data_IF_689402139510
#
_entry.id   IF_689402139510
#
_cell.length_a   1.000
_cell.length_b   1.000
_cell.length_c   1.000
_cell.angle_alpha   90.00
_cell.angle_beta   90.00
_cell.angle_gamma   90.00
#
_symmetry.space_group_name_H-M   'P 1'
#
loop_
_entity.id
_entity.type
_entity.pdbx_description
1 polymer ?
#
# COMPACT_ATOMS: atom_id res chain seq x y z
N UNK A 1 -20.88 -25.78 20.53
CA UNK A 1 -20.48 -26.14 19.29
C UNK A 1 -20.91 -26.14 18.01
N UNK A 2 -21.78 -25.92 17.58
CA UNK A 2 -22.90 -25.25 16.22
C UNK A 2 -22.89 -23.83 15.68
N UNK A 3 -22.99 -22.90 17.06
CA UNK A 3 -22.47 -21.31 16.80
C UNK A 3 -21.39 -20.97 16.07
N UNK A 4 -20.02 -21.85 16.87
CA UNK A 4 -18.90 -21.09 16.25
C UNK A 4 -18.89 -22.27 14.93
N UNK A 5 -19.79 -22.86 14.46
CA UNK A 5 -18.99 -23.71 13.15
C UNK A 5 -19.81 -22.85 12.07
N UNK A 6 -21.17 -22.50 12.44
CA UNK A 6 -22.05 -21.29 11.46
C UNK A 6 -21.13 -20.00 11.51
N UNK A 7 -20.58 -19.32 12.50
CA UNK A 7 -19.71 -17.95 12.10
C UNK A 7 -18.61 -18.25 11.27
N UNK A 8 -17.85 -19.70 11.24
CA UNK A 8 -16.36 -20.40 10.79
C UNK A 8 -17.08 -20.39 9.11
N UNK A 9 -18.26 -21.01 8.83
CA UNK A 9 -18.73 -21.36 8.11
C UNK A 9 -18.96 -19.83 7.16
N UNK A 10 -19.87 -18.86 7.85
CA UNK A 10 -20.11 -17.56 7.24
C UNK A 10 -18.96 -16.48 6.87
N UNK A 11 -17.87 -17.08 7.67
CA UNK A 11 -16.23 -16.31 7.51
C UNK A 11 -15.88 -16.91 6.10
N UNK A 12 -15.78 -18.44 5.72
CA UNK A 12 -15.59 -19.05 4.43
C UNK A 12 -16.07 -18.50 3.57
N UNK A 13 -17.49 -18.42 3.25
CA UNK A 13 -18.42 -18.03 2.33
C UNK A 13 -17.94 -16.62 2.29
N UNK A 14 -17.56 -15.42 2.82
CA UNK A 14 -17.53 -14.15 3.08
C UNK A 14 -15.91 -13.93 2.30
N UNK A 15 -14.65 -15.21 2.77
CA UNK A 15 -13.36 -15.08 1.60
C UNK A 15 -14.36 -15.10 0.08
N UNK A 16 -14.64 -16.47 0.35
CA UNK A 16 -15.11 -17.11 -1.23
C UNK A 16 -15.94 -15.77 -2.10
N UNK A 17 -16.58 -15.27 -1.52
CA UNK A 17 -17.52 -14.09 -2.46
C UNK A 17 -16.61 -12.76 -2.63
N UNK A 18 -15.62 -12.52 -1.75
CA UNK A 18 -14.81 -11.54 -2.38
C UNK A 18 -13.71 -12.14 -3.50
N UNK A 19 -13.06 -13.37 -3.46
CA UNK A 19 -12.65 -13.92 -4.40
C UNK A 19 -13.64 -13.89 -5.41
N UNK A 20 -14.78 -14.20 -5.77
CA UNK A 20 -15.66 -14.33 -6.60
C UNK A 20 -15.73 -13.36 -7.32
N UNK A 21 -15.67 -12.06 -6.27
CA UNK A 21 -16.30 -10.77 -6.66
C UNK A 21 -15.03 -10.30 -7.37
N UNK A 22 -13.69 -10.12 -6.58
CA UNK A 22 -12.50 -9.77 -7.28
C UNK A 22 -12.49 -10.25 -9.22
N UNK A 23 -12.22 -11.36 -9.47
CA UNK A 23 -12.35 -12.43 -10.53
C UNK A 23 -13.52 -11.65 -11.27
N UNK A 24 -14.88 -11.63 -10.83
CA UNK A 24 -16.00 -11.21 -12.17
C UNK A 24 -15.63 -9.63 -12.23
N UNK A 25 -14.69 -8.59 -11.65
CA UNK A 25 -14.54 -7.28 -11.26
C UNK A 25 -13.75 -7.19 -12.45
N UNK A 26 -12.61 -7.92 -12.26
CA UNK A 26 -11.03 -7.71 -13.39
C UNK A 26 -11.51 -8.42 -14.76
N UNK A 27 -12.16 -9.44 -14.84
CA UNK A 27 -12.81 -10.17 -15.76
C UNK A 27 -14.18 -9.05 -16.69
N UNK A 28 -14.36 -8.16 -16.05
CA UNK A 28 -15.45 -7.49 -16.72
C UNK A 28 -15.13 -6.17 -17.84
N UNK A 29 -15.79 -5.79 -18.56
CA UNK A 29 -15.39 -4.45 -19.35
C UNK A 29 -14.55 -3.20 -18.44
N UNK A 30 -14.27 -3.18 -17.36
CA UNK A 30 -13.70 -1.91 -16.70
C UNK A 30 -12.43 -2.63 -16.25
N UNK A 31 -12.00 -3.68 -16.58
CA UNK A 31 -10.83 -4.70 -16.44
C UNK A 31 -9.96 -4.27 -15.09
N UNK A 32 -8.49 -3.65 -14.95
CA UNK A 32 -8.23 -2.99 -14.02
C UNK A 32 -8.18 -2.05 -13.37
N UNK A 33 -9.43 -0.94 -13.81
CA UNK A 33 -10.31 -0.24 -13.03
C UNK A 33 -11.57 -0.37 -12.12
N UNK A 34 -11.94 -1.84 -12.31
CA UNK A 34 -13.38 -2.21 -11.98
C UNK A 34 -13.67 -2.15 -10.35
N UNK A 35 -12.76 -2.47 -9.77
CA UNK A 35 -12.37 -2.19 -7.82
C UNK A 35 -12.74 -1.31 -7.69
N UNK A 36 -11.99 0.39 -8.69
CA UNK A 36 -12.56 1.77 -8.24
C UNK A 36 -14.03 2.41 -8.70
N UNK A 37 -14.04 1.69 -10.20
CA UNK A 37 -15.58 2.09 -10.91
C UNK A 37 -16.81 1.40 -9.29
N UNK A 38 -16.51 0.52 -8.60
CA UNK A 38 -17.73 0.02 -7.99
C UNK A 38 -17.48 0.57 -6.64
N UNK A 39 -16.36 1.38 -6.25
CA UNK A 39 -16.04 2.01 -5.34
C UNK A 39 -16.67 3.29 -5.36
N UNK A 40 -16.69 4.04 -6.37
CA UNK A 40 -17.41 4.93 -6.41
C UNK A 40 -18.76 4.98 -7.31
N UNK A 41 -19.49 3.78 -7.16
CA UNK A 41 -21.05 3.12 -7.34
C UNK A 41 -21.46 3.42 -6.10
N UNK A 42 -20.85 2.93 -4.96
CA UNK A 42 -20.86 2.85 -3.44
C UNK A 42 -21.11 4.33 -2.93
N UNK A 43 -20.60 5.03 -3.83
CA UNK A 43 -20.63 6.56 -3.13
C UNK A 43 -19.17 6.85 -2.02
N UNK A 44 -18.55 5.75 -2.49
CA UNK A 44 -16.79 6.49 -1.92
C UNK A 44 -16.03 7.31 -2.29
N UNK A 45 -16.55 8.24 -2.89
CA UNK A 45 -15.96 9.34 -3.53
C UNK A 45 -15.20 10.43 -3.27
N UNK A 46 -15.69 10.74 -1.36
CA UNK A 46 -14.65 11.53 -0.41
C UNK A 46 -14.78 10.91 0.77
N UNK A 47 -13.51 10.61 0.92
CA UNK A 47 -12.81 9.61 2.08
C UNK A 47 -12.82 10.60 3.26
N UNK A 48 -13.40 10.67 3.93
CA UNK A 48 -13.63 11.55 5.20
C UNK A 48 -14.74 11.04 6.21
N UNK A 49 -14.83 9.34 6.28
CA UNK A 49 -15.69 8.68 6.62
C UNK A 49 -16.99 8.44 5.63
N UNK A 50 -17.17 6.75 4.85
CA UNK A 50 -18.47 6.41 4.53
C UNK A 50 -19.33 6.24 4.72
N UNK A 51 -20.83 7.42 4.25
CA UNK A 51 -22.32 6.58 4.29
C UNK A 51 -22.55 5.54 4.66
N UNK A 52 -23.48 5.04 5.58
CA UNK A 52 -23.39 3.65 5.57
C UNK A 52 -24.32 3.41 4.36
N UNK A 53 -24.32 2.17 4.04
CA UNK A 53 -24.99 1.73 2.84
C UNK A 53 -26.27 0.82 3.50
N UNK A 54 -27.32 0.68 3.26
CA UNK A 54 -28.28 -0.24 3.34
C UNK A 54 -27.96 -1.02 2.38
N UNK A 55 -28.11 -2.65 2.77
CA UNK A 55 -27.99 -4.19 2.67
C UNK A 55 -28.64 -4.12 0.97
N UNK A 56 -30.17 -3.07 0.65
CA UNK A 56 -30.29 -3.34 -0.42
C UNK A 56 -29.76 -2.58 -1.85
N UNK A 57 -29.02 -1.18 -1.38
CA UNK A 57 -28.35 -0.98 -2.57
C UNK A 57 -27.04 -1.43 -2.45
N UNK A 58 -26.30 -1.89 -1.27
CA UNK A 58 -25.13 -2.36 -1.68
C UNK A 58 -25.15 -3.60 -2.65
N UNK A 59 -26.70 -4.41 -2.44
CA UNK A 59 -26.63 -5.43 -3.73
C UNK A 59 -26.94 -5.28 -4.75
N UNK A 60 -28.18 -4.07 -5.19
CA UNK A 60 -28.10 -3.50 -6.57
C UNK A 60 -26.88 -2.56 -7.32
N UNK A 61 -25.95 -2.29 -6.45
CA UNK A 61 -24.35 -1.49 -6.81
C UNK A 61 -23.65 -2.74 -7.45
N UNK A 62 -23.84 -3.53 -6.73
CA UNK A 62 -23.02 -4.50 -7.06
C UNK A 62 -23.65 -5.57 -8.18
N UNK A 63 -24.46 -6.03 -8.12
CA UNK A 63 -25.18 -6.61 -9.82
C UNK A 63 -24.92 -5.92 -10.56
N UNK A 64 -25.53 -4.37 -10.65
CA UNK A 64 -24.58 -3.37 -11.57
C UNK A 64 -23.84 -3.48 -12.37
N UNK A 65 -22.93 -3.93 -11.06
CA UNK A 65 -20.62 -3.99 -11.23
C UNK A 65 -20.84 -5.22 -11.94
N UNK A 66 -21.39 -6.15 -12.16
CA UNK A 66 -21.26 -7.56 -12.76
C UNK A 66 -20.89 -8.72 -11.89
N UNK A 67 -21.45 -8.25 -10.49
CA UNK A 67 -20.94 -9.27 -9.30
C UNK A 67 -22.39 -9.74 -8.98
N UNK A 68 -23.17 -10.57 -9.21
CA UNK A 68 -24.44 -11.03 -8.65
C UNK A 68 -24.26 -12.14 -7.18
N UNK A 69 -24.96 -11.62 -6.32
CA UNK A 69 -25.00 -12.28 -4.94
C UNK A 69 -26.01 -13.03 -4.69
N UNK A 70 -26.14 -14.57 -4.20
CA UNK A 70 -27.04 -15.06 -3.91
C UNK A 70 -27.82 -14.56 -2.59
N UNK A 71 -28.65 -15.13 -1.78
CA UNK A 71 -29.32 -14.63 -0.91
C UNK A 71 -28.07 -15.28 0.74
N UNK A 72 -27.93 -16.36 0.48
CA UNK A 72 -26.02 -16.77 1.36
C UNK A 72 -25.16 -16.04 1.22
N UNK A 73 -24.44 -15.52 0.06
CA UNK A 73 -23.53 -14.47 0.26
C UNK A 73 -23.67 -13.27 0.51
N UNK A 74 -25.51 -13.10 0.34
CA UNK A 74 -25.49 -11.67 1.24
C UNK A 74 -25.36 -11.92 2.85
N UNK A 75 -25.86 -12.89 2.92
CA UNK A 75 -26.41 -13.08 4.66
C UNK A 75 -24.65 -13.39 5.07
N UNK A 76 -23.80 -13.71 4.68
CA UNK A 76 -21.98 -14.03 4.53
C UNK A 76 -21.63 -12.32 4.88
N UNK A 77 -21.98 -11.72 4.00
CA UNK A 77 -21.49 -10.27 4.08
C UNK A 77 -21.96 -9.78 4.54
N UNK A 78 -23.45 -9.40 5.44
CA UNK A 78 -23.93 -8.52 5.83
C UNK A 78 -23.13 -9.61 7.71
N UNK A 79 -22.80 -10.67 7.96
CA UNK A 79 -22.83 -11.61 9.07
C UNK A 79 -21.20 -10.44 9.41
N UNK A 80 -19.99 -10.12 8.39
CA UNK A 80 -18.98 -9.35 8.83
C UNK A 80 -18.73 -8.23 8.83
N UNK A 81 -19.46 -7.56 7.63
CA UNK A 81 -19.62 -6.14 7.66
C UNK A 81 -20.58 -5.41 8.29
N UNK A 82 -21.84 -5.52 8.51
CA UNK A 82 -22.75 -5.04 9.88
C UNK A 82 -22.11 -5.60 10.97
N UNK A 83 -21.52 -4.05 11.33
CA UNK A 83 -21.13 -4.75 12.55
C UNK A 83 -21.85 -3.46 14.00
N UNK A 84 -22.20 -3.28 13.50
CA UNK A 84 -23.87 -2.87 14.28
C UNK A 84 -24.81 -3.37 14.52
N UNK A 85 -25.39 -4.24 13.39
CA UNK A 85 -26.08 -5.30 13.59
C UNK A 85 -27.60 -4.33 13.05
N UNK A 86 -27.26 -3.09 12.38
CA UNK A 86 -28.80 -2.16 12.26
C UNK A 86 -28.93 -2.58 10.23
N UNK A 87 -28.72 -3.41 9.59
CA UNK A 87 -28.99 -3.49 8.18
C UNK A 87 -28.10 -2.65 7.75
N UNK A 88 -27.31 -1.76 7.97
CA UNK A 88 -26.16 -1.47 7.08
C UNK A 88 -24.82 -1.76 7.33
N UNK A 89 -24.00 -0.93 5.87
CA UNK A 89 -22.77 -2.03 6.01
C UNK A 89 -22.09 -0.42 5.61
N UNK A 90 -20.81 -0.34 5.89
CA UNK A 90 -19.66 0.76 5.65
C UNK A 90 -18.77 0.07 4.15
N UNK A 91 -19.62 0.47 2.89
CA UNK A 91 -19.39 -0.32 1.73
C UNK A 91 -17.36 -0.12 1.49
N UNK A 92 -17.02 0.87 2.39
CA UNK A 92 -15.51 0.54 2.40
C UNK A 92 -14.82 -0.68 2.57
N UNK A 93 -15.63 -1.40 4.02
CA UNK A 93 -14.80 -2.57 4.35
C UNK A 93 -15.30 -3.83 3.29
N UNK A 94 -15.84 -3.71 2.46
CA UNK A 94 -15.77 -4.70 1.46
C UNK A 94 -15.02 -4.28 0.04
N UNK A 95 -14.51 -2.77 -0.33
CA UNK A 95 -13.60 -2.65 -1.23
C UNK A 95 -11.90 -3.11 -0.66
N UNK A 96 -12.17 -2.69 0.78
CA UNK A 96 -10.88 -3.01 1.37
C UNK A 96 -10.71 -4.92 1.16
N UNK A 97 -11.53 -5.50 1.42
CA UNK A 97 -11.74 -6.75 1.00
C UNK A 97 -10.96 -7.02 -0.31
N UNK A 98 -11.54 -6.68 -1.05
CA UNK A 98 -11.57 -6.67 -2.70
C UNK A 98 -10.02 -6.14 -2.94
N UNK A 99 -9.21 -5.24 -2.46
CA UNK A 99 -7.91 -4.70 -2.86
C UNK A 99 -7.16 -6.33 -2.25
N UNK A 100 -5.70 -6.45 -3.38
CA UNK A 100 -5.70 -7.62 -3.26
C UNK A 100 -4.52 -7.21 -1.99
N UNK A 101 -3.68 -8.34 -1.36
CA UNK A 101 -2.68 -8.47 -0.30
C UNK A 101 -1.72 -8.53 -1.38
N UNK A 102 -1.07 -6.73 -1.45
CA UNK A 102 0.36 -6.58 -2.20
C UNK A 102 1.68 -7.29 -1.53
N UNK A 103 2.18 -7.71 -2.20
CA UNK A 103 3.70 -8.30 -1.51
C UNK A 103 4.15 -6.63 -1.56
N UNK A 104 5.17 -6.68 -0.30
CA UNK A 104 6.04 -5.34 0.07
C UNK A 104 6.83 -5.14 -0.72
N UNK A 105 7.15 -5.68 -2.14
CA UNK A 105 7.67 -4.60 -3.12
C UNK A 105 6.72 -4.49 -3.36
N UNK A 106 5.27 -4.53 -4.30
CA UNK A 106 4.10 -3.99 -4.70
C UNK A 106 3.71 -2.64 -3.84
N UNK A 107 3.53 -2.58 -2.60
CA UNK A 107 2.97 -1.42 -1.89
C UNK A 107 4.43 -0.42 -1.60
N UNK A 108 5.30 -1.06 -1.51
CA UNK A 108 6.68 0.09 -1.65
C UNK A 108 6.74 1.07 -2.83
N UNK A 109 6.38 0.45 -4.13
CA UNK A 109 6.32 0.59 -5.41
C UNK A 109 5.06 1.87 -5.36
N UNK A 110 4.35 1.49 -5.28
CA UNK A 110 2.97 2.04 -5.79
C UNK A 110 3.01 3.31 -4.73
N UNK A 111 3.70 3.18 -3.32
CA UNK A 111 3.23 4.15 -2.70
C UNK A 111 4.55 5.72 -2.69
N UNK A 112 5.10 4.77 -3.85
CA UNK A 112 7.19 5.76 -4.30
C UNK A 112 6.00 6.67 -5.55
N UNK A 113 5.29 5.94 -6.20
CA UNK A 113 4.44 6.58 -7.42
C UNK A 113 3.91 7.38 -7.05
N UNK A 114 3.17 7.70 -6.21
CA UNK A 114 1.82 8.22 -5.31
C UNK A 114 2.65 9.47 -5.05
N UNK A 115 4.19 9.03 -4.12
CA UNK A 115 4.78 10.55 -3.85
C UNK A 115 5.38 11.35 -4.64
N UNK A 116 5.38 10.88 -6.10
CA UNK A 116 5.76 11.66 -7.14
C UNK A 116 5.26 13.19 -7.63
N UNK A 117 3.88 12.61 -7.53
CA UNK A 117 2.90 13.73 -7.99
C UNK A 117 2.74 14.71 -7.13
N UNK A 118 2.22 16.22 -7.16
CA UNK A 118 1.98 17.25 -6.53
C UNK A 118 0.84 17.00 -5.62
N UNK A 119 0.67 16.99 -4.57
CA UNK A 119 -0.08 17.06 -3.53
C UNK A 119 -1.69 18.35 -3.75
N UNK A 120 -2.78 18.37 -3.78
CA UNK A 120 -3.48 19.54 -3.48
C UNK A 120 -3.36 19.57 -1.73
N UNK A 121 -4.34 20.54 -1.02
CA UNK A 121 -4.32 20.87 0.39
C UNK A 121 -5.10 19.67 0.64
N UNK A 122 -6.37 18.72 0.30
CA UNK A 122 -7.07 17.72 0.24
C UNK A 122 -6.08 16.78 0.26
N UNK A 123 -4.90 16.67 -0.34
CA UNK A 123 -4.25 15.08 -0.90
C UNK A 123 -4.53 14.57 -1.78
N UNK A 124 -5.46 14.96 -2.94
CA UNK A 124 -5.39 14.42 -4.18
C UNK A 124 -4.54 15.06 -4.61
N UNK A 125 -4.45 14.56 -6.43
CA UNK A 125 -3.66 14.84 -7.88
C UNK A 125 -4.99 15.41 -8.73
N UNK A 126 -4.12 15.95 -9.47
CA UNK A 126 -4.90 16.03 -10.65
C UNK A 126 -4.12 15.09 -11.93
N UNK A 127 -5.68 14.99 -12.32
CA UNK A 127 -4.95 13.37 -13.22
C UNK A 127 -4.31 14.13 -14.35
N UNK A 128 -4.93 15.35 -14.90
CA UNK A 128 -3.62 15.91 -16.06
C UNK A 128 -2.44 15.34 -15.61
N UNK A 129 -1.86 16.35 -14.59
CA UNK A 129 -0.55 15.88 -14.11
C UNK A 129 -0.03 14.01 -13.79
N UNK A 130 -0.92 13.63 -14.21
CA UNK A 130 -1.18 11.76 -13.71
C UNK A 130 -1.00 11.24 -15.36
N UNK A 131 -1.94 11.87 -16.10
CA UNK A 131 -2.02 11.57 -17.89
C UNK A 131 -0.20 12.15 -18.64
N UNK A 132 0.26 12.88 -17.98
CA UNK A 132 1.09 13.64 -18.47
C UNK A 132 2.49 13.16 -18.29
N UNK A 133 2.54 12.69 -17.11
CA UNK A 133 3.62 11.97 -16.29
C UNK A 133 3.96 10.26 -17.14
N UNK A 134 2.26 9.68 -17.04
CA UNK A 134 2.40 9.00 -17.72
C UNK A 134 3.37 8.02 -19.26
N UNK A 135 4.30 7.08 -19.39
CA UNK A 135 5.03 6.67 -20.36
C UNK A 135 4.13 4.91 -20.51
N UNK A 136 3.35 5.29 -21.99
CA UNK A 136 2.79 3.96 -22.48
C UNK A 136 3.83 3.09 -23.36
N UNK A 137 5.23 3.91 -23.97
CA UNK A 137 5.86 3.62 -24.37
C UNK A 137 6.63 2.52 -23.79
N UNK A 138 6.68 2.96 -22.32
CA UNK A 138 7.62 1.84 -21.01
C UNK A 138 6.70 0.86 -21.13
N UNK A 139 5.62 0.44 -21.15
CA UNK A 139 4.86 -0.59 -21.05
C UNK A 139 5.50 -2.10 -21.93
N UNK A 140 5.09 -2.97 -20.70
CA UNK A 140 6.18 -4.78 -21.23
C UNK A 140 5.57 -4.86 -22.75
N UNK A 141 3.98 -4.73 -22.86
CA UNK A 141 3.53 -5.47 -24.08
C UNK A 141 3.92 -4.36 -25.43
N UNK A 142 4.22 -3.37 -24.96
CA UNK A 142 4.48 -2.18 -26.34
C UNK A 142 5.62 -2.15 -26.37
N UNK A 143 6.70 -2.13 -25.26
CA UNK A 143 8.40 -3.06 -25.82
C UNK A 143 8.42 -4.46 -26.03
N UNK A 144 7.53 -5.48 -26.18
CA UNK A 144 7.35 -6.74 -26.90
C UNK A 144 7.22 -6.67 -28.28
N UNK A 145 6.28 -5.64 -28.60
CA UNK A 145 5.19 -5.12 -29.62
C UNK A 145 3.91 -6.23 -29.69
N UNK A 146 3.77 -6.38 -28.77
CA UNK A 146 2.23 -7.16 -28.07
C UNK A 146 0.73 -6.00 -28.57
N UNK A 147 1.19 -4.80 -28.31
CA UNK A 147 0.23 -3.18 -28.29
C UNK A 147 0.94 -2.50 -28.77
N UNK A 148 0.23 -1.59 -29.16
CA UNK A 148 0.70 -0.17 -29.62
C UNK A 148 0.52 1.30 -28.68
N UNK A 149 1.50 1.84 -28.62
CA UNK A 149 1.79 2.53 -27.52
C UNK A 149 0.46 3.65 -27.48
N UNK A 150 -0.04 4.00 -28.49
CA UNK A 150 -1.64 4.76 -28.70
C UNK A 150 -2.62 3.65 -27.89
N UNK A 151 -3.31 2.62 -28.06
CA UNK A 151 -3.94 1.55 -27.31
C UNK A 151 -3.60 1.61 -25.83
N UNK A 152 -2.00 1.71 -25.33
CA UNK A 152 -2.33 1.58 -23.81
C UNK A 152 -2.80 3.28 -23.82
N UNK A 153 -2.36 4.10 -23.76
CA UNK A 153 -2.34 5.48 -23.71
C UNK A 153 -4.07 5.64 -23.29
N UNK A 154 -4.60 5.42 -24.74
CA UNK A 154 -5.58 5.86 -24.69
C UNK A 154 -6.98 4.70 -23.72
N UNK A 155 -6.53 3.83 -23.24
CA UNK A 155 -6.65 2.90 -22.26
C UNK A 155 -6.30 3.59 -20.85
N UNK A 156 -5.61 3.82 -20.72
CA UNK A 156 -5.22 4.39 -19.72
C UNK A 156 -6.13 6.00 -19.33
N UNK A 157 -6.08 6.78 -20.69
CA UNK A 157 -6.50 8.20 -20.82
C UNK A 157 -8.26 7.83 -20.07
N UNK A 158 -9.13 6.83 -21.18
CA UNK A 158 -10.13 6.26 -20.85
C UNK A 158 -10.25 5.49 -19.30
N UNK A 159 -9.57 5.02 -18.12
CA UNK A 159 -9.35 5.03 -17.14
C UNK A 159 -9.37 6.31 -16.05
N UNK A 160 -8.21 7.18 -16.04
CA UNK A 160 -8.44 8.83 -15.84
C UNK A 160 -9.34 9.72 -16.60
N UNK A 161 -9.67 10.36 -16.53
CA UNK A 161 -10.86 11.52 -17.22
C UNK A 161 -11.64 11.74 -16.71
N UNK A 162 -12.43 13.31 -16.95
CA UNK A 162 -13.51 13.93 -16.60
C UNK A 162 -14.98 13.36 -16.10
N UNK A 163 -15.05 12.28 -17.47
CA UNK A 163 -16.34 11.28 -16.49
C UNK A 163 -15.99 10.46 -15.62
N UNK A 164 -15.15 10.00 -15.33
CA UNK A 164 -14.61 8.80 -14.64
C UNK A 164 -14.23 9.42 -13.27
N UNK A 165 -13.65 10.86 -13.46
CA UNK A 165 -13.41 11.38 -12.69
C UNK A 165 -13.98 13.36 -12.62
N UNK A 166 -15.20 13.65 -11.86
CA UNK A 166 -16.01 14.86 -12.31
C UNK A 166 -15.06 15.87 -12.16
N UNK A 167 -14.85 15.67 -10.58
CA UNK A 167 -13.52 16.75 -10.19
C UNK A 167 -12.63 17.26 -10.51
N UNK A 168 -11.76 16.03 -11.52
CA UNK A 168 -10.07 15.93 -12.44
C UNK A 168 -9.51 15.81 -11.91
N UNK A 169 -9.87 15.36 -10.20
CA UNK A 169 -9.02 14.93 -9.24
C UNK A 169 -8.67 13.59 -8.72
N UNK A 170 -7.72 12.76 -8.66
CA UNK A 170 -7.71 10.90 -8.51
C UNK A 170 -7.01 11.48 -6.84
N UNK A 171 -7.64 10.45 -5.50
CA UNK A 171 -7.43 10.31 -4.20
C UNK A 171 -6.40 9.20 -4.53
N UNK A 172 -5.55 9.42 -3.05
CA UNK A 172 -4.66 8.26 -2.56
C UNK A 172 -5.10 6.44 -2.86
N UNK A 173 -6.25 6.53 -2.40
CA UNK A 173 -7.18 5.11 -1.98
C UNK A 173 -7.52 4.70 -3.66
N UNK A 174 -8.16 5.51 -4.68
CA UNK A 174 -8.33 5.75 -5.65
C UNK A 174 -7.23 5.12 -6.93
N UNK A 175 -6.08 5.24 -6.46
CA UNK A 175 -4.53 4.94 -7.27
C UNK A 175 -4.29 3.70 -6.79
N UNK A 176 -4.65 3.21 -5.41
CA UNK A 176 -4.13 2.15 -5.00
C UNK A 176 -4.97 1.02 -5.19
N UNK A 177 -6.48 1.34 -5.54
CA UNK A 177 -7.23 0.38 -5.66
C UNK A 177 -7.01 -0.28 -7.40
N UNK A 178 -6.94 0.92 -7.81
CA UNK A 178 -6.13 0.89 -9.64
C UNK A 178 -5.32 -0.19 -9.45
N UNK A 179 -4.10 0.51 -8.61
CA UNK A 179 -2.82 -0.73 -8.88
C UNK A 179 -2.81 -2.08 -8.23
N UNK A 180 -4.07 -2.43 -7.40
CA UNK A 180 -4.39 -3.17 -6.96
C UNK A 180 -4.79 -4.58 -8.11
N UNK A 181 -5.28 -3.85 -8.97
CA UNK A 181 -6.18 -4.81 -9.74
C UNK A 181 -4.78 -4.96 -10.72
N UNK A 182 -4.32 -3.79 -11.28
CA UNK A 182 -2.73 -3.92 -11.99
C UNK A 182 -1.98 -5.18 -11.63
N UNK A 183 -1.09 -5.22 -10.50
CA UNK A 183 -0.43 -6.27 -9.58
C UNK A 183 -0.96 -7.36 -9.62
N UNK A 184 -2.49 -7.48 -9.87
CA UNK A 184 -3.49 -8.59 -9.82
C UNK A 184 -3.44 -9.21 -11.06
N UNK A 185 -2.96 -8.99 -12.67
CA UNK A 185 -2.76 -9.47 -13.52
C UNK A 185 -1.18 -9.36 -13.76
N UNK A 186 -0.17 -8.98 -13.07
CA UNK A 186 0.79 -9.23 -12.99
C UNK A 186 0.95 -10.93 -12.61
N UNK A 187 2.23 -11.96 -13.05
CA UNK A 187 2.81 -12.72 -12.55
C UNK A 187 3.38 -12.96 -11.42
N UNK A 188 4.15 -11.86 -11.48
CA UNK A 188 4.75 -12.23 -10.36
C UNK A 188 5.42 -10.30 -9.78
N UNK A 189 6.17 -10.05 -8.95
CA UNK A 189 6.95 -8.63 -8.26
C UNK A 189 7.91 -8.18 -9.32
N UNK A 190 8.65 -9.01 -9.91
CA UNK A 190 9.51 -8.93 -10.81
C UNK A 190 8.92 -7.99 -12.24
N UNK A 191 7.79 -8.36 -12.52
CA UNK A 191 7.23 -8.54 -13.83
C UNK A 191 6.17 -7.19 -13.54
N UNK A 192 5.92 -7.04 -12.38
CA UNK A 192 5.18 -5.83 -11.82
C UNK A 192 6.35 -4.62 -11.73
N UNK A 193 7.37 -4.62 -11.27
CA UNK A 193 8.15 -3.73 -11.20
C UNK A 193 8.70 -3.18 -12.73
N UNK A 194 9.01 -4.24 -13.47
CA UNK A 194 9.35 -4.12 -14.93
C UNK A 194 7.97 -3.28 -15.54
N UNK A 195 6.93 -3.22 -15.58
CA UNK A 195 5.69 -2.20 -15.79
C UNK A 195 5.97 -1.11 -15.12
N UNK A 196 5.90 -1.05 -13.81
CA UNK A 196 5.97 0.23 -12.85
C UNK A 196 7.07 1.22 -13.27
N UNK A 197 8.15 0.49 -13.59
CA UNK A 197 9.49 1.38 -13.83
C UNK A 197 9.16 1.45 -15.21
N UNK A 198 8.89 1.10 -15.90
CA UNK A 198 8.50 1.40 -17.43
C UNK A 198 8.17 2.58 -17.57
N UNK A 199 6.65 2.53 -16.78
CA UNK A 199 5.22 3.71 -17.33
C UNK A 199 5.64 4.44 -16.44
N UNK A 200 6.39 4.50 -15.65
CA UNK A 200 6.91 5.89 -14.41
C UNK A 200 8.51 6.06 -14.84
N UNK A 201 9.04 6.33 -15.58
CA UNK A 201 10.45 6.72 -15.98
C UNK A 201 11.10 7.19 -14.60
N UNK A 202 10.50 8.55 -14.12
CA UNK A 202 11.01 9.23 -13.36
C UNK A 202 11.49 8.41 -12.16
N UNK A 203 11.12 7.08 -11.71
CA UNK A 203 11.56 6.27 -10.46
C UNK A 203 12.86 5.73 -10.83
N UNK A 204 12.90 5.45 -11.98
CA UNK A 204 13.61 4.67 -12.76
C UNK A 204 15.41 5.51 -13.24
N UNK A 205 15.48 7.00 -12.36
CA UNK A 205 16.79 7.47 -12.30
C UNK A 205 17.24 7.86 -14.08
N UNK A 206 16.55 7.10 -15.03
CA UNK A 206 16.89 7.49 -16.63
C UNK A 206 16.23 8.17 -16.76
N UNK A 207 16.47 9.45 -17.00
CA UNK A 207 15.46 10.69 -17.68
C UNK A 207 16.24 10.16 -19.64
N UNK A 208 15.09 9.60 -20.28
CA UNK A 208 15.64 9.72 -21.56
C UNK A 208 16.37 8.31 -22.67
N UNK A 209 16.66 7.86 -22.16
CA UNK A 209 17.62 6.33 -22.60
C UNK A 209 16.54 5.13 -22.94
N UNK A 210 16.65 4.38 -23.91
CA UNK A 210 15.87 3.65 -24.10
C UNK A 210 15.62 2.55 -23.19
N UNK A 211 14.70 2.40 -22.52
CA UNK A 211 14.78 0.97 -21.52
C UNK A 211 15.00 -0.25 -22.46
N UNK A 212 16.88 -0.48 -22.67
CA UNK A 212 16.95 -2.07 -22.70
C UNK A 212 16.01 -2.91 -22.20
N UNK A 213 15.31 -3.51 -22.58
CA UNK A 213 15.08 -4.73 -21.77
C UNK A 213 16.30 -5.63 -20.82
N UNK A 214 16.14 -4.74 -19.46
CA UNK A 214 17.29 -5.51 -18.63
C UNK A 214 16.80 -6.75 -18.78
N UNK A 215 17.31 -8.01 -19.56
CA UNK A 215 17.35 -9.18 -19.16
C UNK A 215 16.88 -9.53 -17.83
N UNK A 216 16.41 -10.29 -17.52
CA UNK A 216 15.70 -11.14 -15.78
C UNK A 216 16.69 -11.41 -15.18
N UNK A 217 17.93 -10.73 -15.28
CA UNK A 217 19.14 -11.04 -14.82
C UNK A 217 19.93 -9.66 -13.55
N UNK A 218 18.87 -8.36 -13.65
CA UNK A 218 19.21 -7.83 -12.74
C UNK A 218 18.69 -7.49 -11.45
N UNK A 219 17.47 -8.19 -11.59
CA UNK A 219 16.56 -7.55 -10.91
C UNK A 219 16.15 -9.05 -9.26
N UNK A 220 17.25 -8.20 -8.29
CA UNK A 220 17.92 -9.23 -7.21
C UNK A 220 16.33 -9.60 -6.28
N UNK A 221 15.17 -8.73 -6.30
CA UNK A 221 14.52 -9.10 -5.64
C UNK A 221 13.26 -10.33 -6.74
N UNK A 222 13.38 -11.37 -6.34
CA UNK A 222 12.17 -12.08 -6.57
C UNK A 222 12.80 -13.19 -7.97
N UNK A 223 13.99 -13.30 -8.00
CA UNK A 223 14.51 -14.49 -8.77
C UNK A 223 13.64 -15.44 -9.17
N UNK A 224 13.14 -15.56 -10.55
CA UNK A 224 11.94 -16.75 -10.50
C UNK A 224 12.82 -17.87 -11.45
N UNK A 225 12.68 -19.18 -11.19
CA UNK A 225 13.56 -19.97 -12.65
C UNK A 225 13.05 -19.84 -13.64
N UNK A 226 13.69 -19.97 -14.50
CA UNK A 226 12.64 -20.22 -16.11
C UNK A 226 13.76 -21.62 -16.45
N UNK A 227 12.86 -22.25 -17.66
CA UNK A 227 13.62 -23.07 -18.69
C UNK A 227 14.41 -22.45 -19.38
N UNK A 228 14.85 -21.62 -19.31
CA UNK A 228 16.16 -21.20 -20.43
C UNK A 228 17.60 -20.81 -19.78
N UNK A 229 17.43 -21.09 -18.32
CA UNK A 229 18.85 -20.50 -17.24
C UNK A 229 19.36 -21.32 -17.53
N UNK A 230 20.75 -21.58 -17.37
CA UNK A 230 22.08 -22.33 -17.45
C UNK A 230 21.93 -22.69 -16.25
N UNK A 231 22.46 -24.19 -15.67
CA UNK A 231 23.33 -24.02 -14.40
C UNK A 231 23.79 -23.19 -13.55
N UNK A 232 24.48 -22.07 -13.79
CA UNK A 232 25.21 -21.52 -13.09
C UNK A 232 24.16 -20.42 -12.84
N UNK A 233 23.51 -19.60 -13.71
CA UNK A 233 22.21 -18.64 -13.24
C UNK A 233 20.77 -19.14 -12.64
N UNK A 234 20.75 -20.50 -12.53
CA UNK A 234 20.10 -21.11 -11.66
C UNK A 234 20.98 -21.47 -10.03
N UNK A 235 21.80 -21.43 -10.31
CA UNK A 235 22.60 -21.40 -9.02
C UNK A 235 22.79 -19.94 -8.36
N UNK A 236 22.87 -19.34 -9.04
CA UNK A 236 22.64 -17.50 -8.72
C UNK A 236 20.97 -17.38 -8.32
N UNK A 237 20.34 -17.39 -8.89
CA UNK A 237 18.56 -17.85 -8.14
C UNK A 237 18.83 -18.45 -7.01
N UNK A 238 18.95 -19.27 -7.20
CA UNK A 238 19.43 -19.89 -5.42
C UNK A 238 19.99 -19.31 -4.50
N UNK A 239 21.39 -18.35 -4.82
CA UNK A 239 22.14 -17.87 -3.66
C UNK A 239 20.82 -16.87 -3.35
N UNK A 240 20.40 -16.08 -4.46
CA UNK A 240 19.40 -14.75 -3.83
C UNK A 240 18.50 -15.25 -3.27
N UNK A 241 17.81 -15.94 -3.40
CA UNK A 241 16.83 -17.09 -2.65
C UNK A 241 17.01 -17.17 -1.58
N UNK A 242 18.12 -17.78 -1.33
CA UNK A 242 18.79 -17.82 0.00
C UNK A 242 18.50 -16.81 0.67
N UNK A 243 19.62 -15.93 0.08
CA UNK A 243 19.83 -14.27 1.30
C UNK A 243 18.27 -13.56 1.26
N UNK A 244 17.14 -13.70 0.29
CA UNK A 244 16.40 -13.08 0.59
C UNK A 244 15.29 -13.94 2.36
N UNK A 245 15.29 -15.41 2.23
CA UNK A 245 15.24 -15.79 3.47
C UNK A 245 16.06 -15.84 4.23
N UNK A 246 17.55 -15.77 4.43
CA UNK A 246 18.01 -15.53 5.59
C UNK A 246 17.67 -13.94 6.02
N UNK A 247 17.10 -13.03 5.04
CA UNK A 247 17.07 -11.25 5.51
C UNK A 247 15.87 -11.53 5.89
N UNK A 248 14.62 -11.81 5.55
CA UNK A 248 12.79 -12.37 6.19
C UNK A 248 13.82 -13.27 7.42
N UNK A 249 14.28 -14.29 7.98
CA UNK A 249 14.43 -15.08 9.12
C UNK A 249 15.17 -13.70 9.85
N UNK A 250 16.39 -12.83 9.72
CA UNK A 250 16.78 -12.03 10.31
C UNK A 250 16.07 -10.81 10.71
N UNK A 251 14.83 -10.23 10.12
CA UNK A 251 13.87 -9.53 10.27
C UNK A 251 13.02 -9.67 10.94
N UNK A 252 12.35 -11.16 11.02
CA UNK A 252 11.35 -12.05 11.70
C UNK A 252 11.71 -12.09 13.01
N UNK A 253 12.97 -12.54 13.35
CA UNK A 253 13.27 -12.98 15.11
C UNK A 253 13.95 -11.89 15.49
N UNK A 254 14.77 -10.94 14.93
CA UNK A 254 15.71 -10.00 15.85
C UNK A 254 15.42 -8.83 15.21
N UNK A 255 14.62 -8.35 14.05
CA UNK A 255 14.55 -6.95 14.03
C UNK A 255 13.30 -6.43 14.30
N UNK A 256 12.03 -6.99 14.36
CA UNK A 256 10.77 -6.74 14.42
C UNK A 256 10.25 -6.99 15.84
N UNK A 257 11.01 -7.86 16.60
CA UNK A 257 10.46 -8.24 18.40
C UNK A 257 11.01 -6.81 18.50
N UNK A 258 12.04 -6.55 18.39
CA UNK A 258 12.78 -4.94 18.65
C UNK A 258 11.79 -3.77 18.43
N UNK A 259 11.73 -3.42 17.38
CA UNK A 259 10.92 -2.39 17.47
C UNK A 259 8.98 -2.63 17.48
N UNK A 260 8.92 -3.78 17.44
CA UNK A 260 7.03 -3.89 18.14
C UNK A 260 6.88 -4.21 19.36
N UNK A 261 7.92 -3.84 20.37
CA UNK A 261 8.38 -3.56 21.76
C UNK A 261 7.29 -2.40 22.16
N UNK A 262 7.69 -1.57 21.41
CA UNK A 262 7.37 -0.02 21.74
C UNK A 262 6.65 0.69 20.69
N UNK A 263 5.59 1.34 20.33
CA UNK A 263 5.32 2.18 19.06
C UNK A 263 6.50 3.15 18.95
N UNK A 264 6.87 3.58 19.77
CA UNK A 264 8.08 4.55 19.65
C UNK A 264 9.45 4.28 18.91
N UNK A 265 9.63 2.53 19.10
CA UNK A 265 10.69 2.00 18.58
C UNK A 265 10.51 1.85 17.32
N UNK A 266 9.62 1.69 16.64
CA UNK A 266 9.37 2.07 15.08
C UNK A 266 9.25 3.13 15.06
N UNK A 267 8.91 4.04 15.64
CA UNK A 267 9.20 5.41 14.70
C UNK A 267 10.66 5.74 15.14
N UNK A 268 11.67 5.76 16.16
CA UNK A 268 12.86 6.40 15.59
C UNK A 268 13.98 5.37 14.67
N UNK A 269 13.26 4.13 14.71
CA UNK A 269 13.95 3.46 13.19
C UNK A 269 13.53 4.24 11.79
N UNK A 270 12.55 4.52 11.67
CA UNK A 270 11.99 4.86 10.68
C UNK A 270 12.31 6.25 10.59
N UNK A 271 12.44 7.12 11.30
CA UNK A 271 12.93 8.89 11.41
C UNK A 271 14.70 8.26 11.38
N UNK A 272 15.52 7.21 11.75
CA UNK A 272 16.73 7.67 11.75
C UNK A 272 16.95 7.19 10.05
N UNK A 273 16.30 6.56 9.40
CA UNK A 273 16.49 6.20 7.81
C UNK A 273 15.55 7.05 7.40
N UNK A 274 15.08 7.88 7.40
CA UNK A 274 14.60 9.14 6.78
C UNK A 274 15.58 10.02 7.13
N UNK A 275 15.90 10.79 8.58
CA UNK A 275 16.81 11.37 8.25
C UNK A 275 18.36 11.27 7.45
N UNK A 276 18.54 10.34 6.89
CA UNK A 276 20.03 10.32 5.97
C UNK A 276 18.91 10.17 4.77
N UNK A 277 17.88 10.16 4.48
CA UNK A 277 17.31 10.58 2.79
C UNK A 277 16.54 11.93 2.93
N UNK A 278 17.56 13.16 2.77
CA UNK A 278 17.13 14.24 2.49
C UNK A 278 17.00 14.68 1.36
N UNK A 279 16.28 13.97 0.46
CA UNK A 279 15.81 13.85 -0.99
C UNK A 279 14.56 13.14 -1.03
N UNK A 280 14.49 12.06 -0.04
CA UNK A 280 13.11 11.72 0.08
C UNK A 280 12.97 10.83 -1.24
N UNK A 281 13.62 9.79 -1.83
CA UNK A 281 14.02 9.24 -2.67
C UNK A 281 13.73 7.75 -2.68
N UNK A 282 13.42 7.60 -1.06
CA UNK A 282 13.26 6.07 -0.12
C UNK A 282 14.69 5.10 -0.21
N UNK A 283 15.95 5.98 -1.20
CA UNK A 283 17.06 5.13 -1.17
C UNK A 283 18.05 5.04 -0.68
N UNK A 284 18.88 4.43 0.00
CA UNK A 284 19.95 5.11 0.52
C UNK A 284 20.93 4.08 0.39
N UNK A 285 22.50 4.73 0.99
CA UNK A 285 23.68 3.85 0.13
C UNK A 285 23.48 2.61 1.32
N UNK A 286 24.52 2.02 1.40
CA UNK A 286 24.47 0.33 1.91
C UNK A 286 25.18 1.16 3.56
N UNK A 287 25.96 1.74 3.11
CA UNK A 287 26.33 2.40 4.61
C UNK A 287 25.59 3.60 5.22
N UNK A 288 24.85 3.88 4.58
CA UNK A 288 24.14 5.46 5.55
C UNK A 288 22.58 4.21 6.28
N UNK A 289 21.89 3.31 5.40
CA UNK A 289 21.11 2.59 5.70
C UNK A 289 21.76 1.60 7.04
N UNK A 290 23.01 0.99 7.27
CA UNK A 290 23.36 0.10 8.66
C UNK A 290 23.84 1.27 9.30
N UNK A 291 24.30 2.44 9.27
CA UNK A 291 24.44 3.10 10.09
C UNK A 291 23.33 3.57 10.94
N UNK A 292 21.85 3.82 10.05
CA UNK A 292 20.79 4.16 10.52
C UNK A 292 20.23 2.72 11.90
N UNK A 293 20.62 1.90 11.30
CA UNK A 293 19.76 0.44 12.15
C UNK A 293 20.77 0.24 13.05
N UNK A 294 22.45 0.80 13.67
CA UNK A 294 23.06 0.63 14.78
C UNK A 294 22.79 1.40 15.68
N UNK A 295 21.57 2.94 15.11
CA UNK A 295 21.18 3.34 16.16
C UNK A 295 20.14 2.99 17.37
N UNK A 296 19.11 2.08 16.91
CA UNK A 296 18.77 0.90 17.10
C UNK A 296 19.16 0.15 17.30
N UNK A 297 20.21 -0.15 17.83
CA UNK A 297 20.97 -1.64 17.89
C UNK A 297 20.56 -3.07 17.03
N UNK A 298 20.04 -2.69 15.67
CA UNK A 298 19.76 -3.60 14.92
C UNK A 298 21.19 -3.86 13.73
N UNK A 299 21.54 -4.79 13.39
CA UNK A 299 22.78 -5.71 12.81
C UNK A 299 22.37 -6.60 11.65
N UNK A 300 22.84 -5.90 10.50
CA UNK A 300 22.84 -6.97 9.67
C UNK A 300 23.96 -8.09 9.60
N UNK A 301 24.24 -9.50 9.71
CA UNK A 301 25.56 -10.12 9.26
C UNK A 301 25.77 -10.27 7.85
N UNK A 302 26.80 -10.07 7.18
CA UNK A 302 27.39 -9.56 5.70
C UNK A 302 26.29 -9.02 4.72
N UNK A 303 26.68 -7.79 5.42
CA UNK A 303 25.70 -6.86 4.64
C UNK A 303 26.06 -7.06 3.12
N UNK A 304 26.96 -7.04 2.64
CA UNK A 304 27.28 -7.44 0.88
C UNK A 304 26.89 -8.19 0.90
N UNK A 305 26.41 -9.23 1.42
CA UNK A 305 25.36 -10.30 0.78
C UNK A 305 23.93 -10.12 0.67
N UNK A 306 23.43 -9.93 1.52
CA UNK A 306 21.85 -9.71 2.66
C UNK A 306 21.84 -8.63 1.63
N UNK A 307 22.20 -7.15 1.72
CA UNK A 307 21.59 -5.85 1.31
C UNK A 307 21.02 -5.80 -0.51
N UNK A 308 21.30 -6.16 -1.12
CA UNK A 308 21.56 -6.90 -2.18
C UNK A 308 20.07 -7.28 -2.93
N UNK A 309 19.06 -7.26 -1.65
CA UNK A 309 17.67 -8.71 -1.84
C UNK A 309 16.95 -6.76 -1.86
N UNK A 310 17.69 -5.82 -1.14
CA UNK A 310 16.76 -4.89 -0.79
C UNK A 310 16.98 -3.83 -1.89
N UNK A 311 17.94 -3.62 -2.78
CA UNK A 311 18.36 -3.16 -4.11
C UNK A 311 16.97 -3.32 -5.41
N UNK A 312 16.28 -2.81 -5.22
CA UNK A 312 14.78 -2.77 -6.01
C UNK A 312 15.70 -2.04 -7.44
N UNK A 313 16.56 -1.29 -7.62
CA UNK A 313 16.52 -0.37 -8.84
C UNK A 313 18.05 -1.37 -9.71
N UNK A 314 18.92 -1.94 -8.93
CA UNK A 314 19.76 -2.21 -9.70
C UNK A 314 21.16 -1.45 -9.74
N UNK A 315 20.81 -0.69 -8.85
CA UNK A 315 22.48 0.27 -8.50
C UNK A 315 23.38 0.43 -7.44
N UNK A 316 22.78 -0.46 -6.00
CA UNK A 316 23.45 -0.79 -5.33
C UNK A 316 22.67 -0.28 -3.85
N UNK A 317 21.83 0.60 -4.01
CA UNK A 317 21.28 1.10 -3.53
C UNK A 317 20.55 0.34 -2.69
N UNK A 318 19.88 0.79 -1.37
CA UNK A 318 19.16 -0.08 -0.56
C UNK A 318 17.61 0.47 -0.02
N UNK A 319 16.41 0.10 -0.66
CA UNK A 319 15.18 0.63 -0.69
C UNK A 319 14.85 0.37 0.86
N UNK A 320 14.66 1.40 1.20
CA UNK A 320 14.64 1.37 2.99
C UNK A 320 12.83 1.51 3.71
N UNK A 321 12.21 1.59 2.56
CA UNK A 321 10.82 1.69 2.28
C UNK A 321 10.56 0.26 1.83
N UNK A 322 11.01 -0.48 1.34
CA UNK A 322 10.80 -2.25 1.00
C UNK A 322 11.34 -2.69 2.40
N UNK A 323 12.00 -2.43 3.08
CA UNK A 323 12.83 -2.63 4.37
C UNK A 323 11.77 -2.63 5.90
N UNK A 324 10.90 -1.69 5.31
CA UNK A 324 10.19 -1.12 6.48
C UNK A 324 8.76 -1.86 6.68
N UNK A 325 8.49 -2.02 4.89
CA UNK A 325 7.41 -2.77 4.92
C UNK A 325 7.69 -4.56 5.16
N UNK A 326 8.93 -4.91 4.97
CA UNK A 326 8.91 -6.16 5.56
C UNK A 326 9.12 -5.97 7.16
N UNK A 327 9.89 -5.31 8.05
CA UNK A 327 9.87 -5.24 9.45
C UNK A 327 8.44 -5.07 10.15
N UNK A 328 7.72 -4.02 9.31
CA UNK A 328 6.46 -4.49 10.28
C UNK A 328 5.12 -5.29 9.76
N UNK A 329 4.58 -5.87 10.78
CA UNK A 329 3.28 -6.52 9.86
C UNK A 329 2.51 -5.90 9.30
N UNK A 330 2.10 -6.62 8.35
CA UNK A 330 0.35 -5.68 7.62
C UNK A 330 -0.79 -5.69 8.48
N UNK A 331 -0.97 -4.36 8.42
CA UNK A 331 -2.10 -4.11 8.96
C UNK A 331 -3.44 -4.90 8.73
N UNK A 332 -4.49 -5.49 9.55
CA UNK A 332 -5.64 -5.67 8.85
C UNK A 332 -6.08 -4.36 7.63
N UNK A 333 -6.53 -4.60 6.28
CA UNK A 333 -7.22 -3.83 6.00
C UNK A 333 -8.68 -2.45 6.37
N UNK A 334 -9.59 -3.30 6.90
CA UNK A 334 -10.26 -2.64 8.22
C UNK A 334 -9.75 -1.47 8.83
N UNK A 335 -8.44 -1.55 9.50
CA UNK A 335 -7.66 -0.71 10.19
C UNK A 335 -6.91 -0.02 9.44
N UNK A 336 -5.87 -0.53 8.04
CA UNK A 336 -5.62 0.52 7.19
C UNK A 336 -6.26 1.50 6.77
N UNK A 337 -7.88 1.00 6.34
CA UNK A 337 -8.52 2.59 5.98
C UNK A 337 -9.17 3.11 7.27
N UNK A 338 -9.21 3.10 7.97
CA UNK A 338 -9.36 3.96 9.52
C UNK A 338 -8.53 5.26 9.92
N UNK A 339 -7.20 4.54 9.37
CA UNK A 339 -5.45 5.59 9.20
C UNK A 339 -5.92 5.98 8.18
N UNK A 340 -5.97 5.53 6.76
CA UNK A 340 -6.43 6.30 5.50
C UNK A 340 -7.25 7.49 5.56
N UNK A 341 -8.50 7.40 6.47
CA UNK A 341 -9.42 8.40 6.24
C UNK A 341 -9.24 9.23 7.84
N UNK A 342 -8.56 9.32 9.06
CA UNK A 342 -7.66 9.47 9.80
C UNK A 342 -6.92 10.55 8.92
N UNK A 343 -5.65 9.97 8.00
CA UNK A 343 -4.92 10.55 7.34
C UNK A 343 -5.66 11.89 6.52
N UNK A 344 -6.83 11.71 5.97
CA UNK A 344 -7.94 12.23 5.01
C UNK A 344 -8.28 13.71 5.71
N UNK A 345 -8.41 13.81 7.14
CA UNK A 345 -8.98 14.96 8.03
C UNK A 345 -8.01 16.31 8.17
N UNK A 346 -6.52 15.87 7.66
CA UNK A 346 -5.70 16.97 7.95
C UNK A 346 -5.13 17.00 6.33
N UNK A 347 -4.93 18.58 6.48
CA UNK A 347 -4.27 19.08 5.17
C UNK A 347 -2.69 18.70 5.31
N UNK A 348 -2.70 18.75 3.39
CA UNK A 348 -1.70 18.61 2.87
C UNK A 348 -1.18 19.24 2.21
N UNK A 349 0.44 19.42 2.24
CA UNK A 349 1.38 20.10 1.36
C UNK A 349 1.35 19.46 -0.10
N UNK A 350 2.07 20.61 -0.78
CA UNK A 350 2.64 20.26 -2.30
C UNK A 350 3.06 18.53 -2.49
N UNK A 351 3.79 18.27 -1.18
CA UNK A 351 4.20 16.88 -1.39
C UNK A 351 3.58 15.74 -0.69
N UNK A 352 2.16 15.75 -0.64
CA UNK A 352 1.50 15.03 0.74
C UNK A 352 1.98 14.67 1.73
N UNK A 353 2.43 16.05 2.09
CA UNK A 353 2.90 15.93 3.86
C UNK A 353 2.26 16.44 4.74
N UNK A 354 2.07 16.09 5.77
CA UNK A 354 1.35 16.84 7.02
C UNK A 354 1.96 17.47 7.81
N UNK A 355 1.97 18.61 8.35
CA UNK A 355 2.93 19.75 9.96
C UNK A 355 3.04 18.59 10.96
N UNK A 356 3.74 18.08 11.57
CA UNK A 356 3.67 17.53 12.85
C UNK A 356 2.62 18.21 13.71
N UNK A 357 3.15 19.66 13.71
CA UNK A 357 1.99 20.70 14.71
C UNK A 357 0.49 20.52 14.43
N UNK A 358 0.46 19.88 13.06
CA UNK A 358 -1.11 19.81 13.08
C UNK A 358 -1.73 18.61 14.01
N UNK A 359 -0.95 17.58 13.83
CA UNK A 359 -1.04 16.29 14.50
C UNK A 359 -1.23 16.64 16.16
N UNK A 360 0.36 17.69 16.86
CA UNK A 360 -0.13 17.79 18.39
C UNK A 360 -1.19 18.98 18.56
N UNK A 361 -1.69 19.33 17.67
CA UNK A 361 -3.15 20.62 17.97
C UNK A 361 -4.11 19.67 17.91
N UNK A 362 -4.29 18.73 17.50
CA UNK A 362 -5.42 17.31 17.45
C UNK A 362 -5.73 16.36 18.38
N UNK A 363 -4.63 15.93 18.81
CA UNK A 363 -4.26 14.54 19.55
C UNK A 363 -4.69 14.68 21.06
N UNK A 364 -5.71 13.94 21.11
CA UNK A 364 -6.22 13.69 21.99
C UNK A 364 -5.92 12.78 23.00
N UNK A 365 -4.72 12.81 23.97
CA UNK A 365 -4.36 11.80 25.04
C UNK A 365 -5.29 11.73 26.29
N UNK A 366 -5.32 10.21 26.76
CA UNK A 366 -6.17 10.08 28.01
C UNK A 366 -5.31 10.30 28.99
N UNK A 367 -4.41 10.29 29.06
CA UNK A 367 -3.06 10.80 30.11
C UNK A 367 -1.99 11.40 29.89
N UNK A 368 -1.31 11.76 30.95
CA UNK A 368 0.10 12.45 30.21
C UNK A 368 1.27 11.22 29.99
N UNK A 369 1.03 10.11 30.16
CA UNK A 369 2.06 9.00 29.57
C UNK A 369 2.03 9.11 28.45
N UNK A 370 0.62 8.71 27.93
CA UNK A 370 0.52 8.88 26.25
C UNK A 370 0.86 10.21 25.43
N UNK A 371 0.20 11.40 26.21
CA UNK A 371 0.91 12.63 25.78
C UNK A 371 2.38 12.33 25.45
N UNK A 372 2.97 11.84 26.46
CA UNK A 372 4.47 12.62 26.50
C UNK A 372 5.22 11.44 25.34
N UNK A 373 4.73 9.96 25.23
CA UNK A 373 4.87 8.94 24.44
C UNK A 373 4.92 9.47 22.99
N UNK A 374 3.72 10.17 22.43
CA UNK A 374 3.21 10.85 21.36
C UNK A 374 3.91 12.06 21.03
N UNK A 375 4.28 13.00 21.97
CA UNK A 375 4.79 14.01 22.12
C UNK A 375 6.44 13.70 21.73
N UNK A 376 7.12 13.07 21.86
CA UNK A 376 8.46 11.88 21.96
C UNK A 376 8.47 11.72 20.52
N UNK A 377 7.51 10.71 19.90
CA UNK A 377 7.47 9.81 18.69
C UNK A 377 7.55 11.12 17.71
N UNK A 378 6.69 12.33 17.87
CA UNK A 378 5.99 13.25 17.07
C UNK A 378 7.26 14.42 17.23
N UNK A 379 8.22 14.29 17.66
CA UNK A 379 9.40 15.23 17.89
C UNK A 379 9.79 16.28 17.17
N UNK A 380 9.13 17.28 17.01
CA UNK A 380 9.00 18.67 15.79
C UNK A 380 10.35 18.93 15.34
N UNK A 381 11.38 18.81 16.33
CA UNK A 381 12.49 19.07 16.04
C UNK A 381 13.64 17.99 15.29
N UNK A 382 12.83 16.74 14.91
CA UNK A 382 13.08 15.55 14.35
C UNK A 382 12.55 15.09 13.70
N UNK A 383 11.76 15.24 13.07
CA UNK A 383 10.72 15.11 11.89
C UNK A 383 11.51 15.94 11.12
N UNK A 384 12.04 15.75 9.88
CA UNK A 384 12.81 16.13 8.50
C UNK A 384 11.75 17.26 8.09
N UNK A 385 12.41 18.53 8.13
CA UNK A 385 11.13 20.05 7.89
C UNK A 385 10.31 19.96 8.62
N UNK A 386 9.62 18.69 9.57
CA UNK A 386 8.70 18.94 10.60
C UNK A 386 7.13 18.30 9.42
N UNK A 387 7.56 17.75 8.33
CA UNK A 387 6.65 16.74 7.30
C UNK A 387 6.91 15.63 7.77
N UNK A 388 5.25 14.98 7.55
CA UNK A 388 5.05 13.79 7.67
C UNK A 388 4.38 12.57 6.90
N UNK A 389 4.54 11.45 6.56
CA UNK A 389 3.65 11.01 5.20
C UNK A 389 2.99 9.80 6.08
N UNK A 390 1.62 9.45 5.47
CA UNK A 390 1.43 8.55 6.09
C UNK A 390 1.71 6.91 6.52
N UNK A 391 2.52 6.78 5.87
CA UNK A 391 3.13 5.46 5.99
C UNK A 391 4.15 5.38 7.64
N UNK A 392 4.32 7.18 7.79
CA UNK A 392 4.83 7.06 8.99
C UNK A 392 3.61 7.43 10.19
N UNK A 393 2.19 7.73 9.54
CA UNK A 393 1.39 7.57 10.69
C UNK A 393 0.86 5.96 11.01
N UNK A 394 1.05 5.00 10.18
CA UNK A 394 0.58 3.84 9.84
C UNK A 394 1.58 2.98 10.69
N UNK A 395 3.36 3.18 10.48
CA UNK A 395 4.56 2.64 11.32
C UNK A 395 4.02 2.93 12.87
N UNK A 396 3.49 3.92 13.02
CA UNK A 396 2.88 4.04 14.73
C UNK A 396 2.34 3.10 15.23
N UNK A 397 1.05 3.02 14.49
CA UNK A 397 -0.45 2.59 14.84
C UNK A 397 -0.05 0.74 14.73
N UNK A 398 0.86 0.66 13.61
CA UNK A 398 1.37 -0.93 13.58
C UNK A 398 1.23 -1.96 15.24
N UNK A 399 2.81 -1.27 15.73
CA UNK A 399 2.73 -1.96 17.42
C UNK A 399 1.26 -1.77 18.23
N UNK A 400 0.51 -0.45 18.08
CA UNK A 400 -0.79 -0.02 18.68
C UNK A 400 -1.63 -1.22 18.21
N UNK A 401 -2.09 -1.58 17.01
CA UNK A 401 -3.15 -2.45 16.24
C UNK A 401 -2.83 -3.53 16.83
N UNK A 402 -1.45 -4.29 16.84
CA UNK A 402 -1.16 -5.58 17.43
C UNK A 402 -1.63 -6.08 18.42
N UNK A 403 -1.18 -5.15 19.10
CA UNK A 403 -2.16 -5.49 21.15
C UNK A 403 -3.41 -5.37 21.06
N UNK A 404 -4.37 -4.81 19.40
CA UNK A 404 -5.75 -4.92 20.07
C UNK A 404 -6.15 -5.74 19.46
N UNK A 405 -7.10 -6.43 19.52
CA UNK A 405 -7.50 -7.71 18.94
C UNK A 405 -8.99 -7.82 18.23
N UNK A 406 -10.11 -6.51 18.33
CA UNK A 406 -10.94 -6.26 17.91
C UNK A 406 -11.03 -4.50 16.89
N UNK A 407 -11.36 -5.08 15.26
CA UNK A 407 -11.20 -3.82 14.81
C UNK A 407 -12.15 -2.53 15.36
N UNK A 408 -12.77 -3.12 16.05
CA UNK A 408 -14.43 -2.27 16.43
C UNK A 408 -13.46 -1.40 18.06
N UNK A 409 -12.95 -2.27 18.77
CA UNK A 409 -12.14 -1.69 19.63
C UNK A 409 -10.49 -0.55 19.24
N UNK A 410 -9.90 -0.79 17.84
CA UNK A 410 -9.22 0.33 17.50
C UNK A 410 -9.93 1.60 16.94
N UNK A 411 -11.06 1.14 16.27
CA UNK A 411 -12.03 2.37 15.93
C UNK A 411 -12.63 3.34 17.01
N UNK A 412 -12.72 2.83 18.65
CA UNK A 412 -12.80 3.51 19.73
C UNK A 412 -11.34 4.35 19.59
N UNK A 413 -10.24 3.88 19.90
CA UNK A 413 -9.13 4.06 20.09
C UNK A 413 -8.83 5.73 19.36
N UNK A 414 -9.43 5.13 18.23
CA UNK A 414 -8.75 6.55 17.33
C UNK A 414 -9.87 7.45 17.21
N UNK A 415 -10.89 7.02 17.72
CA UNK A 415 -12.54 8.28 18.02
C UNK A 415 -11.60 9.18 19.25
N UNK A 416 -10.97 7.93 20.08
CA UNK A 416 -10.79 8.64 21.23
C UNK A 416 -9.78 9.70 20.86
N UNK A 417 -8.91 9.28 20.29
CA UNK A 417 -8.01 10.23 19.76
C UNK A 417 -7.75 11.41 19.05
N UNK A 418 -8.64 10.94 18.07
CA UNK A 418 -8.82 12.38 17.20
C UNK A 418 -9.92 13.00 16.96
N UNK A 419 -11.57 12.71 17.45
CA UNK A 419 -12.40 13.09 17.70
C UNK A 419 -13.54 12.82 16.51
N UNK A 420 -13.09 11.51 15.92
CA UNK A 420 -13.24 10.83 14.66
C UNK A 420 -14.68 10.87 15.24
N UNK A 421 -15.96 10.69 14.37
CA UNK A 421 -16.84 10.16 14.29
C UNK A 421 -17.55 9.48 12.73
#
# INVERSE_FOLDING_TARGET
MTVLYASKAKSTRFKAVVERARRLLLAGASGANAIRVLSRSLGIAVDAGGKLVEKATFVECLEQSGVPLDEKDVEAVMSVLDRKGDGTLDPVDFIAALRRDLTPVKSAWITRVWYQFKQNADGTIRIDDLVNAFNAAGDPAVVRGERSEEEVREEFQATFNTTTNPEGVLTRQEFEEYYSCVAGSCLDDASFLTLVRGVWPALAGNAGGPIEVASNKENICGATFTASQTALEKGDVNRVRQNAADLDALIRTKHRPAVMAKPLAARQLSLHLREKDAERTFFLTSGAFTEALWQQRLYIPRPDELLPVLDTKGEGSVDYLLYLTLLLPPLPPARRMMLERLWELFPKDTCGTIDALELHRRFQAKDGEEKNAFLSAWDVRRAIRRRLTLEELVEWYVPISDKIQLDNDFAVLLERQWGLV
#
